data_IF_841331664469
#
_entry.id   IF_841331664469
#
_cell.length_a   1.000
_cell.length_b   1.000
_cell.length_c   1.000
_cell.angle_alpha   90.00
_cell.angle_beta   90.00
_cell.angle_gamma   90.00
#
_symmetry.space_group_name_H-M   'P 1'
#
loop_
_entity.id
_entity.type
_entity.pdbx_description
1 polymer ?
#
# COMPACT_ATOMS: atom_id res chain seq x y z
N UNK A 1 21.53 23.39 66.67
CA UNK A 1 21.29 23.65 65.27
C UNK A 1 19.73 23.17 65.08
N UNK A 2 18.75 24.03 65.03
CA UNK A 2 17.41 23.78 64.83
C UNK A 2 16.95 23.65 64.06
N UNK A 3 16.27 22.43 62.96
CA UNK A 3 15.87 22.29 61.79
C UNK A 3 14.56 22.80 61.85
N UNK A 4 13.77 23.47 61.18
CA UNK A 4 12.22 24.23 60.69
C UNK A 4 11.75 23.42 59.58
N UNK A 5 11.28 22.66 60.13
CA UNK A 5 10.27 21.97 58.92
C UNK A 5 9.11 23.27 58.29
N UNK A 6 9.29 23.23 56.81
CA UNK A 6 8.67 24.03 56.11
C UNK A 6 7.24 23.07 56.06
N UNK A 7 6.45 24.19 56.58
CA UNK A 7 4.48 23.62 56.13
C UNK A 7 4.43 23.67 54.86
N UNK A 8 3.79 22.61 54.18
CA UNK A 8 3.38 22.64 52.59
C UNK A 8 2.33 23.46 52.36
N UNK A 9 1.42 23.92 51.70
CA UNK A 9 0.03 24.62 51.96
C UNK A 9 -0.55 23.43 51.08
N UNK A 10 -1.72 23.59 51.31
CA UNK A 10 -2.78 22.52 51.43
C UNK A 10 -3.26 22.92 49.79
N UNK A 11 -3.95 22.19 48.84
CA UNK A 11 -4.11 22.35 47.38
C UNK A 11 -4.91 23.11 47.61
N UNK A 12 -5.70 24.29 46.58
CA UNK A 12 -6.78 25.17 46.67
C UNK A 12 -8.16 24.10 46.32
N UNK A 13 -9.02 24.34 47.24
CA UNK A 13 -10.53 23.06 47.03
C UNK A 13 -11.28 23.88 45.71
N UNK A 14 -11.10 23.61 44.52
CA UNK A 14 -11.58 24.17 43.31
C UNK A 14 -13.28 23.45 43.44
N UNK A 15 -14.10 24.24 43.21
CA UNK A 15 -15.09 23.99 42.91
C UNK A 15 -15.71 23.46 41.43
N UNK A 16 -16.79 23.17 41.50
CA UNK A 16 -17.29 22.21 39.90
C UNK A 16 -16.91 23.60 38.72
N UNK A 17 -16.76 24.83 38.75
CA UNK A 17 -17.04 25.65 38.11
C UNK A 17 -15.54 25.54 37.53
N UNK A 18 -14.48 25.82 38.72
CA UNK A 18 -13.30 26.58 38.21
C UNK A 18 -12.83 24.76 38.11
N UNK A 19 -12.69 23.58 38.15
CA UNK A 19 -12.82 23.09 37.41
C UNK A 19 -12.89 22.13 36.15
N UNK A 20 -14.08 23.08 35.78
CA UNK A 20 -14.63 22.88 34.36
C UNK A 20 -13.49 23.77 33.53
N UNK A 21 -13.72 25.08 34.01
CA UNK A 21 -12.89 26.24 33.50
C UNK A 21 -11.27 25.83 32.84
N UNK A 22 -10.64 24.86 34.19
CA UNK A 22 -9.10 24.27 33.69
C UNK A 22 -9.11 23.29 32.69
N UNK A 23 -10.13 22.51 32.81
CA UNK A 23 -10.53 21.45 31.98
C UNK A 23 -10.88 21.99 30.60
N UNK A 24 -11.55 23.03 30.35
CA UNK A 24 -12.06 23.72 28.98
C UNK A 24 -10.44 24.02 28.42
N UNK A 25 -10.24 25.25 28.56
CA UNK A 25 -8.78 25.33 28.62
C UNK A 25 -7.32 24.95 28.32
N UNK A 26 -7.34 23.34 29.18
CA UNK A 26 -6.56 22.55 28.57
C UNK A 26 -7.06 21.60 27.66
N UNK A 27 -7.99 21.69 27.04
CA UNK A 27 -8.69 21.78 26.11
C UNK A 27 -8.54 22.00 24.64
N UNK A 28 -8.74 23.46 25.00
CA UNK A 28 -7.95 24.30 24.03
C UNK A 28 -6.76 24.49 23.51
N UNK A 29 -6.15 24.16 24.51
CA UNK A 29 -4.72 24.46 24.38
C UNK A 29 -4.54 22.65 23.41
N UNK A 30 -4.35 21.46 23.73
CA UNK A 30 -4.42 20.71 23.07
C UNK A 30 -4.63 20.70 21.67
N UNK A 31 -6.30 21.25 21.37
CA UNK A 31 -6.84 21.67 20.00
C UNK A 31 -5.87 22.24 19.09
N UNK A 32 -5.52 23.63 19.79
CA UNK A 32 -4.72 24.26 19.15
C UNK A 32 -3.02 23.92 18.59
N UNK A 33 -2.59 22.96 19.88
CA UNK A 33 -1.49 22.44 19.50
C UNK A 33 -1.52 21.23 18.26
N UNK A 34 -2.80 20.02 17.99
CA UNK A 34 -3.00 19.22 17.36
C UNK A 34 -3.29 20.01 15.84
N UNK A 35 -3.80 21.66 16.19
CA UNK A 35 -4.26 22.04 14.52
C UNK A 35 -2.89 22.69 13.93
N UNK A 36 -1.75 22.92 14.97
CA UNK A 36 -0.36 23.80 14.56
C UNK A 36 0.03 22.12 13.51
N UNK A 37 0.55 21.09 14.57
CA UNK A 37 1.15 19.91 13.97
C UNK A 37 0.30 19.09 12.85
N UNK A 38 -1.03 19.88 12.77
CA UNK A 38 -1.53 18.90 11.25
C UNK A 38 -0.79 19.74 9.96
N UNK A 39 -1.24 20.76 10.84
CA UNK A 39 -0.55 22.27 9.17
C UNK A 39 0.54 22.32 9.44
N UNK A 40 1.77 21.61 10.09
CA UNK A 40 2.80 21.58 9.84
C UNK A 40 3.56 19.80 8.98
N UNK A 41 2.29 19.26 9.68
CA UNK A 41 2.73 17.79 8.71
C UNK A 41 2.26 17.77 7.30
N UNK A 42 1.06 18.25 7.00
CA UNK A 42 0.70 18.51 6.06
C UNK A 42 0.51 19.87 5.01
N UNK A 43 2.02 20.08 5.56
CA UNK A 43 1.83 21.73 4.81
C UNK A 43 2.68 21.51 3.75
N UNK A 44 2.02 21.58 2.85
CA UNK A 44 2.71 21.31 1.05
C UNK A 44 3.75 22.26 0.62
N UNK A 45 4.97 21.87 0.85
CA UNK A 45 6.34 22.36 0.64
C UNK A 45 6.52 23.04 -0.86
N UNK A 46 6.25 24.48 -0.73
CA UNK A 46 6.33 25.29 -1.90
C UNK A 46 7.63 24.87 -2.78
N UNK A 47 7.67 24.31 -3.88
CA UNK A 47 8.98 23.77 -4.56
C UNK A 47 9.41 22.84 -4.22
N UNK A 48 8.82 21.56 -4.07
CA UNK A 48 8.53 20.44 -3.92
C UNK A 48 8.19 20.28 -6.04
N UNK A 49 8.36 20.06 -6.30
CA UNK A 49 8.35 19.71 -7.59
C UNK A 49 7.48 18.45 -7.33
N UNK A 50 6.48 17.80 -7.79
CA UNK A 50 5.98 16.20 -7.51
C UNK A 50 6.88 15.47 -7.83
N UNK A 51 7.45 15.34 -6.98
CA UNK A 51 8.49 13.86 -7.55
C UNK A 51 7.94 13.08 -8.83
N UNK A 52 8.54 13.55 -9.83
CA UNK A 52 8.67 12.82 -11.07
C UNK A 52 8.26 11.81 -10.99
N UNK A 53 6.64 11.24 -10.82
CA UNK A 53 7.13 9.63 -11.23
C UNK A 53 7.59 9.56 -12.11
N UNK A 54 8.87 8.14 -12.32
CA UNK A 54 8.87 7.89 -13.89
C UNK A 54 7.85 7.38 -14.32
N UNK A 55 7.34 7.76 -15.43
CA UNK A 55 6.02 6.85 -16.12
C UNK A 55 7.01 5.90 -16.78
N UNK A 56 6.88 4.73 -15.96
CA UNK A 56 7.76 4.03 -16.60
C UNK A 56 6.87 3.20 -17.92
N UNK A 57 7.16 4.15 -19.06
CA UNK A 57 6.29 3.53 -20.38
C UNK A 57 6.24 2.05 -20.06
N UNK A 58 5.24 1.63 -20.43
CA UNK A 58 4.73 0.28 -20.23
C UNK A 58 6.02 -0.53 -21.08
N UNK A 59 6.65 -1.60 -21.41
CA UNK A 59 7.63 -1.81 -22.05
C UNK A 59 6.49 -2.55 -23.02
N UNK A 60 7.13 -2.48 -24.23
CA UNK A 60 6.48 -3.52 -25.87
C UNK A 60 6.14 -4.69 -25.40
N UNK A 61 5.02 -4.81 -25.77
CA UNK A 61 3.58 -5.93 -25.13
C UNK A 61 5.28 -6.98 -25.94
N UNK A 62 5.08 -8.22 -25.12
CA UNK A 62 6.35 -9.60 -25.52
C UNK A 62 5.94 -9.93 -26.76
N UNK A 63 4.38 -10.61 -26.54
CA UNK A 63 3.44 -11.10 -27.60
C UNK A 63 2.33 -10.90 -27.50
N UNK A 64 1.38 -10.90 -28.83
CA UNK A 64 0.08 -10.74 -28.62
C UNK A 64 -0.38 -11.74 -28.01
N UNK A 65 -1.17 -11.03 -27.19
CA UNK A 65 -2.29 -11.66 -25.99
C UNK A 65 -3.49 -12.34 -26.93
N UNK A 66 -3.89 -13.26 -26.17
CA UNK A 66 -5.33 -14.32 -26.92
C UNK A 66 -6.66 -13.42 -26.05
N UNK A 67 -6.39 -12.67 -25.03
CA UNK A 67 -7.53 -11.98 -24.51
C UNK A 67 -7.80 -10.72 -25.18
N UNK A 68 -8.66 -10.14 -25.18
CA UNK A 68 -9.02 -8.89 -25.73
C UNK A 68 -9.40 -7.98 -25.07
N UNK A 69 -9.95 -8.41 -23.82
CA UNK A 69 -10.66 -7.81 -22.63
C UNK A 69 -9.28 -6.72 -21.84
N UNK A 70 -9.14 -5.83 -21.77
CA UNK A 70 -8.13 -5.23 -21.00
C UNK A 70 -7.14 -5.57 -19.49
N UNK A 71 -8.02 -6.33 -18.40
CA UNK A 71 -7.22 -6.34 -17.60
C UNK A 71 -7.22 -8.17 -17.69
N UNK A 72 -7.83 -8.75 -18.60
CA UNK A 72 -6.95 -10.09 -18.84
C UNK A 72 -6.06 -9.89 -19.56
N UNK A 73 -5.58 -8.99 -20.64
CA UNK A 73 -4.87 -9.03 -21.45
C UNK A 73 -3.51 -8.43 -20.27
N UNK A 74 -3.50 -7.58 -19.74
CA UNK A 74 -2.89 -7.17 -18.70
C UNK A 74 -1.64 -8.08 -17.92
N UNK A 75 -2.95 -9.21 -17.00
CA UNK A 75 -2.09 -10.20 -16.67
C UNK A 75 -1.40 -11.09 -17.20
N UNK A 76 -1.96 -11.51 -18.56
CA UNK A 76 -1.37 -12.30 -20.00
C UNK A 76 -0.30 -11.82 -19.74
N UNK A 77 0.18 -10.34 -20.27
CA UNK A 77 1.38 -10.01 -20.33
C UNK A 77 2.53 -10.17 -18.73
N UNK A 78 1.82 -9.87 -18.03
CA UNK A 78 2.37 -9.60 -16.60
C UNK A 78 3.14 -11.18 -16.32
N UNK A 79 2.22 -12.36 -16.61
CA UNK A 79 2.53 -13.33 -16.82
C UNK A 79 3.68 -13.70 -17.73
N UNK A 80 3.82 -13.15 -18.87
CA UNK A 80 5.31 -13.36 -19.70
C UNK A 80 6.11 -12.72 -19.33
N UNK A 81 6.10 -11.62 -18.50
CA UNK A 81 6.98 -10.50 -17.63
C UNK A 81 7.50 -11.59 -16.65
N UNK A 82 6.94 -12.09 -15.84
CA UNK A 82 7.62 -13.06 -15.15
C UNK A 82 8.01 -14.21 -15.53
N UNK A 83 8.27 -14.84 -16.83
CA UNK A 83 8.71 -15.94 -17.41
C UNK A 83 9.79 -15.64 -18.15
N UNK A 84 9.81 -14.60 -18.34
CA UNK A 84 10.93 -13.82 -19.93
C UNK A 84 12.16 -13.09 -18.50
N UNK A 85 11.50 -12.21 -17.43
CA UNK A 85 12.86 -11.58 -16.80
C UNK A 85 13.01 -11.99 -15.41
N UNK A 86 12.50 -13.23 -15.03
CA UNK A 86 12.09 -14.02 -13.93
C UNK A 86 11.48 -13.35 -12.53
N UNK A 87 11.70 -14.39 -11.34
CA UNK A 87 10.75 -14.33 -10.37
C UNK A 87 11.38 -13.51 -9.21
N UNK A 88 10.81 -13.07 -8.62
CA UNK A 88 11.50 -12.49 -6.63
C UNK A 88 10.25 -13.08 -5.93
N UNK A 89 10.92 -13.67 -4.63
CA UNK A 89 9.94 -13.74 -3.80
C UNK A 89 9.65 -12.59 -2.77
N UNK A 90 10.76 -11.77 -2.90
CA UNK A 90 11.40 -11.21 -1.31
C UNK A 90 10.82 -9.61 -2.06
N UNK A 91 11.39 -8.89 -3.44
CA UNK A 91 11.26 -7.42 -3.59
C UNK A 91 10.24 -7.61 -4.65
N UNK A 92 9.71 -6.21 -4.81
CA UNK A 92 9.20 -6.09 -5.95
C UNK A 92 9.55 -5.86 -7.53
N UNK A 93 11.28 -5.30 -7.66
CA UNK A 93 11.84 -5.95 -8.50
C UNK A 93 13.12 -6.07 -7.36
N UNK A 94 14.04 -7.08 -7.80
CA UNK A 94 15.37 -7.85 -7.80
C UNK A 94 16.44 -6.75 -8.30
N UNK A 95 17.92 -6.46 -8.05
CA UNK A 95 18.66 -5.75 -8.94
C UNK A 95 19.15 -6.46 -10.45
N UNK A 96 18.98 -7.56 -10.40
CA UNK A 96 18.62 -8.43 -11.57
C UNK A 96 17.39 -8.23 -12.56
N UNK A 97 16.43 -7.30 -12.16
CA UNK A 97 15.64 -7.08 -12.77
C UNK A 97 13.97 -7.78 -12.70
N UNK A 98 14.01 -9.33 -11.49
CA UNK A 98 13.35 -10.18 -11.37
C UNK A 98 12.12 -9.49 -11.06
N UNK A 99 11.15 -10.05 -10.60
CA UNK A 99 9.80 -8.91 -10.24
C UNK A 99 8.98 -10.05 -8.97
N UNK A 100 8.37 -10.03 -8.18
CA UNK A 100 7.24 -10.35 -7.63
C UNK A 100 6.05 -10.33 -8.36
N UNK A 101 4.60 -10.76 -8.05
CA UNK A 101 3.17 -10.86 -9.11
C UNK A 101 3.03 -9.27 -8.80
N UNK A 102 3.22 -8.62 -7.60
CA UNK A 102 2.40 -7.09 -7.64
C UNK A 102 3.63 -6.36 -8.71
N UNK A 103 5.11 -6.59 -8.68
CA UNK A 103 5.52 -5.76 -9.49
C UNK A 103 5.87 -5.76 -10.46
N UNK A 104 5.38 -7.44 -11.63
CA UNK A 104 5.04 -7.59 -12.79
C UNK A 104 3.75 -7.61 -13.33
N UNK A 105 2.87 -6.98 -12.72
CA UNK A 105 1.12 -6.50 -12.86
C UNK A 105 1.73 -4.71 -12.91
N UNK A 106 2.42 -3.81 -12.15
CA UNK A 106 2.41 -2.57 -12.11
C UNK A 106 3.51 -1.90 -13.56
N UNK A 107 4.63 -3.17 -13.84
CA UNK A 107 5.26 -3.02 -14.80
C UNK A 107 4.21 -2.79 -16.22
N UNK A 108 3.58 -3.76 -15.96
CA UNK A 108 2.80 -4.02 -17.53
C UNK A 108 1.17 -3.13 -17.57
N UNK A 109 0.96 -2.66 -16.34
CA UNK A 109 -0.01 -1.49 -16.51
C UNK A 109 -0.23 0.05 -17.09
N UNK A 110 -0.72 0.57 -17.75
CA UNK A 110 -0.79 1.77 -18.00
C UNK A 110 -1.02 2.77 -16.49
N UNK A 111 -1.87 2.34 -15.87
CA UNK A 111 -2.15 3.25 -15.26
C UNK A 111 -2.45 2.31 -13.60
N UNK A 112 -2.24 3.37 -12.54
CA UNK A 112 -2.49 2.74 -10.83
C UNK A 112 -3.93 1.81 -11.12
N UNK A 113 -5.03 2.48 -11.51
CA UNK A 113 -6.02 2.29 -11.23
C UNK A 113 -6.05 0.77 -12.18
N UNK A 114 -5.81 0.67 -13.00
CA UNK A 114 -5.54 -0.94 -13.61
C UNK A 114 -5.32 -2.07 -13.29
N UNK A 115 -3.68 -1.32 -12.71
CA UNK A 115 -2.83 -2.04 -11.84
C UNK A 115 -3.65 -3.16 -10.62
N UNK A 116 -4.50 -1.84 -9.83
CA UNK A 116 -5.03 -2.87 -8.80
C UNK A 116 -6.32 -3.76 -9.17
N UNK A 117 -7.12 -3.33 -10.12
CA UNK A 117 -8.05 -4.13 -10.79
C UNK A 117 -7.17 -5.22 -10.76
N UNK A 118 -5.95 -5.43 -11.66
CA UNK A 118 -5.50 -6.95 -12.13
C UNK A 118 -5.21 -7.34 -10.67
N UNK A 119 -4.58 -6.85 -10.02
CA UNK A 119 -4.28 -7.39 -8.05
C UNK A 119 -5.38 -7.87 -7.65
N UNK A 120 -6.75 -7.25 -7.88
CA UNK A 120 -8.09 -7.81 -7.31
C UNK A 120 -8.78 -9.10 -7.72
N UNK A 121 -8.00 -9.59 -9.16
CA UNK A 121 -8.15 -10.54 -9.82
C UNK A 121 -7.37 -11.63 -9.89
N UNK A 122 -6.53 -11.34 -8.91
CA UNK A 122 -5.09 -12.07 -8.87
C UNK A 122 -5.23 -12.78 -7.55
N UNK A 123 -5.99 -11.65 -6.67
CA UNK A 123 -6.12 -12.32 -4.97
C UNK A 123 -7.41 -13.38 -5.37
N UNK A 124 -7.82 -13.39 -5.56
CA UNK A 124 -9.94 -13.86 -6.23
C UNK A 124 -9.13 -14.84 -6.73
N UNK A 125 -8.36 -15.05 -7.54
CA UNK A 125 -8.08 -16.07 -8.45
C UNK A 125 -7.06 -17.10 -7.40
N UNK A 126 -5.94 -16.42 -6.11
CA UNK A 126 -5.49 -17.28 -4.81
C UNK A 126 -6.09 -17.62 -3.96
N UNK A 127 -7.31 -17.12 -3.61
CA UNK A 127 -8.08 -17.18 -2.63
C UNK A 127 -8.79 -18.77 -2.70
N UNK A 128 -9.18 -18.88 -4.35
CA UNK A 128 -10.20 -19.49 -4.73
C UNK A 128 -9.30 -21.12 -4.67
N UNK A 129 -8.28 -21.17 -4.83
CA UNK A 129 -7.41 -21.92 -5.13
C UNK A 129 -6.25 -22.67 -4.18
N UNK A 130 -5.68 -21.13 -3.50
CA UNK A 130 -5.00 -21.78 -2.57
C UNK A 130 -4.82 -21.38 -1.31
N UNK A 131 -6.20 -20.52 -0.70
CA UNK A 131 -6.38 -20.18 0.38
C UNK A 131 -5.92 -19.08 1.22
N UNK A 132 -5.09 -18.14 0.19
CA UNK A 132 -4.25 -17.29 0.63
C UNK A 132 -4.66 -15.87 0.95
N UNK A 133 -4.45 -15.48 1.98
CA UNK A 133 -5.71 -13.90 2.73
C UNK A 133 -4.70 -12.74 1.31
N UNK A 134 -3.37 -12.53 1.12
CA UNK A 134 -3.38 -11.58 0.09
C UNK A 134 -1.61 -12.11 -0.25
N UNK A 135 -2.13 -11.43 -1.43
CA UNK A 135 -0.46 -11.66 -2.73
C UNK A 135 0.36 -11.85 -1.99
N UNK A 136 1.28 -10.61 -1.22
CA UNK A 136 2.68 -10.74 -1.12
C UNK A 136 2.76 -12.45 0.02
N UNK A 137 1.53 -12.09 0.98
CA UNK A 137 2.15 -13.56 1.99
C UNK A 137 2.10 -14.76 1.03
N UNK A 138 0.91 -14.87 -0.36
CA UNK A 138 1.23 -16.38 -1.11
C UNK A 138 2.46 -15.86 -1.86
N UNK A 139 3.02 -15.04 -2.49
CA UNK A 139 3.95 -14.82 -2.96
C UNK A 139 5.79 -15.38 -2.07
N UNK A 140 5.69 -14.78 -1.03
CA UNK A 140 6.85 -15.15 -0.03
C UNK A 140 6.58 -16.56 -0.23
N UNK A 141 5.53 -17.34 0.17
CA UNK A 141 5.42 -18.75 0.57
C UNK A 141 5.62 -19.75 -0.82
N UNK A 142 6.01 -19.03 -1.96
CA UNK A 142 6.02 -20.03 -3.15
C UNK A 142 7.74 -20.24 -3.12
N UNK A 143 8.02 -21.43 -3.85
CA UNK A 143 9.69 -22.38 -3.69
C UNK A 143 9.71 -22.16 -4.99
N UNK A 144 9.17 -21.69 -5.87
CA UNK A 144 9.21 -21.51 -7.88
C UNK A 144 8.16 -20.12 -8.08
N UNK A 145 8.65 -20.11 -9.41
CA UNK A 145 7.53 -19.33 -10.17
C UNK A 145 6.29 -19.88 -10.70
N UNK A 146 6.26 -21.58 -10.54
CA UNK A 146 5.37 -22.19 -11.35
C UNK A 146 3.67 -21.75 -10.39
N UNK A 147 3.80 -22.02 -9.62
CA UNK A 147 2.59 -21.66 -9.15
C UNK A 147 1.94 -19.76 -9.36
N UNK A 148 3.04 -19.44 -9.23
CA UNK A 148 2.34 -17.89 -9.92
C UNK A 148 2.26 -18.05 -10.82
N UNK A 149 2.91 -18.54 -12.05
CA UNK A 149 2.68 -17.80 -13.59
C UNK A 149 1.20 -19.18 -13.66
N UNK A 150 0.69 -20.00 -12.77
CA UNK A 150 -0.67 -20.66 -12.79
C UNK A 150 -1.47 -19.81 -12.20
N UNK A 151 -1.37 -19.48 -11.35
CA UNK A 151 -2.30 -18.33 -10.51
C UNK A 151 -2.76 -16.86 -11.40
N UNK A 152 -2.08 -16.48 -12.44
CA UNK A 152 -2.10 -15.39 -13.59
C UNK A 152 -2.57 -16.01 -14.61
N UNK A 153 -2.48 -17.53 -15.14
CA UNK A 153 -3.36 -17.89 -16.24
C UNK A 153 -5.05 -18.13 -15.29
N UNK A 154 -5.13 -18.39 -14.35
CA UNK A 154 -6.54 -18.29 -13.77
C UNK A 154 -6.58 -16.87 -13.69
N UNK A 155 -6.18 -15.96 -13.33
CA UNK A 155 -6.80 -14.86 -13.09
C UNK A 155 -7.06 -13.95 -14.42
N UNK A 156 -6.27 -14.19 -15.29
CA UNK A 156 -6.63 -13.32 -16.55
C UNK A 156 -7.88 -14.68 -17.50
N UNK A 157 -8.00 -15.89 -17.13
CA UNK A 157 -9.20 -16.46 -17.48
C UNK A 157 -10.74 -16.00 -16.89
N UNK A 158 -10.63 -16.10 -15.48
CA UNK A 158 -11.72 -15.04 -14.80
C UNK A 158 -11.79 -13.32 -15.34
N UNK A 159 -10.93 -12.78 -15.33
CA UNK A 159 -11.08 -11.67 -15.97
C UNK A 159 -11.56 -11.50 -17.35
N UNK A 160 -11.46 -12.48 -18.30
CA UNK A 160 -11.90 -12.60 -19.58
C UNK A 160 -13.48 -12.68 -19.52
N UNK A 161 -13.27 -13.78 -18.69
CA UNK A 161 -14.98 -14.48 -18.32
C UNK A 161 -15.62 -13.44 -17.52
N UNK A 162 -15.55 -12.35 -17.24
CA UNK A 162 -16.25 -11.05 -16.70
C UNK A 162 -16.01 -9.87 -17.63
N UNK A 163 -15.54 -10.00 -19.24
CA UNK A 163 -15.28 -9.07 -19.69
C UNK A 163 -14.43 -7.74 -19.40
N UNK A 164 -13.70 -8.03 -18.23
CA UNK A 164 -12.66 -7.08 -18.19
C UNK A 164 -11.22 -6.87 -18.19
#
# INVERSE_FOLDING_TARGET
MTTATAVRPAPPLLDLDDRLALASLAMDGRLDQAAVAFEVNTAHLPGADPIPHPVETAPPPLMPSPYRTPIADLLHRARLRIETDGWSREALVEEDGRRCAIGAIRREAAHRDQADDACVLLLEAIQRHWQAETIPSWNAAQTSHAPVLLAFGKAAELAHARNL
#
